data_IF_652082410794
#
_entry.id   IF_652082410794
#
_cell.length_a   1.000
_cell.length_b   1.000
_cell.length_c   1.000
_cell.angle_alpha   90.00
_cell.angle_beta   90.00
_cell.angle_gamma   90.00
#
_symmetry.space_group_name_H-M   'P 1'
#
loop_
_entity.id
_entity.type
_entity.pdbx_description
1 polymer ?
#
# COMPACT_ATOMS: atom_id res chain seq x y z
N UNK A 1 21.78 -3.34 -26.29
CA UNK A 1 21.26 -4.50 -25.26
C UNK A 1 20.14 -5.06 -25.78
N UNK A 2 20.37 -6.46 -26.28
CA UNK A 2 19.31 -6.88 -27.21
C UNK A 2 17.82 -7.01 -26.84
N UNK A 3 16.95 -7.13 -27.65
CA UNK A 3 15.50 -6.96 -27.33
C UNK A 3 15.05 -8.44 -26.82
N UNK A 4 16.18 -9.38 -27.14
CA UNK A 4 15.91 -11.10 -27.00
C UNK A 4 15.89 -10.80 -24.70
N UNK A 5 17.01 -10.39 -24.62
CA UNK A 5 17.11 -9.76 -22.78
C UNK A 5 15.97 -9.81 -22.00
N UNK A 6 15.25 -8.90 -23.02
CA UNK A 6 14.09 -8.17 -22.26
C UNK A 6 12.70 -9.02 -22.41
N UNK A 7 12.86 -9.29 -23.70
CA UNK A 7 11.54 -11.16 -24.13
C UNK A 7 12.04 -12.11 -22.70
N UNK A 8 13.22 -12.43 -22.75
CA UNK A 8 13.35 -13.71 -21.70
C UNK A 8 13.01 -13.37 -20.20
N UNK A 9 13.70 -11.80 -20.09
CA UNK A 9 13.21 -11.48 -18.87
C UNK A 9 11.57 -11.40 -18.51
N UNK A 10 10.87 -10.73 -19.86
CA UNK A 10 9.24 -11.25 -19.53
C UNK A 10 9.11 -12.52 -19.35
N UNK A 11 9.30 -12.77 -20.14
CA UNK A 11 8.93 -14.41 -19.83
C UNK A 11 9.61 -15.63 -18.56
N UNK A 12 10.37 -14.79 -18.39
CA UNK A 12 10.99 -15.41 -16.77
C UNK A 12 9.89 -14.73 -15.66
N UNK A 13 9.71 -13.34 -15.88
CA UNK A 13 8.59 -12.54 -14.65
C UNK A 13 7.07 -13.56 -14.41
N UNK A 14 6.99 -13.71 -16.01
CA UNK A 14 5.26 -13.98 -16.52
C UNK A 14 5.63 -15.72 -15.73
N UNK A 15 6.74 -16.51 -15.47
CA UNK A 15 6.78 -17.70 -14.93
C UNK A 15 6.87 -17.65 -13.49
N UNK A 16 7.37 -16.45 -12.92
CA UNK A 16 7.67 -15.91 -11.59
C UNK A 16 5.90 -15.79 -11.16
N UNK A 17 5.08 -15.07 -11.69
CA UNK A 17 4.26 -14.73 -12.13
C UNK A 17 2.90 -16.24 -11.80
N UNK A 18 3.55 -17.11 -12.57
CA UNK A 18 2.76 -18.16 -12.54
C UNK A 18 2.60 -18.80 -10.96
N UNK A 19 4.25 -18.66 -10.53
CA UNK A 19 4.47 -19.16 -9.50
C UNK A 19 3.39 -18.28 -8.47
N UNK A 20 3.02 -17.22 -8.72
CA UNK A 20 3.18 -16.64 -7.37
C UNK A 20 1.25 -16.41 -8.41
N UNK A 21 0.67 -16.94 -9.07
CA UNK A 21 -0.63 -16.92 -9.43
C UNK A 21 -1.58 -18.37 -9.47
N UNK A 22 -2.70 -18.13 -8.86
CA UNK A 22 -3.51 -19.10 -9.23
C UNK A 22 -4.43 -19.29 -10.01
N UNK A 23 -4.80 -20.08 -11.20
CA UNK A 23 -5.32 -20.27 -12.07
C UNK A 23 -6.25 -18.87 -12.06
N UNK A 24 -6.09 -17.80 -12.98
CA UNK A 24 -6.93 -16.92 -13.40
C UNK A 24 -6.50 -16.37 -14.60
N UNK A 25 -8.09 -16.57 -15.18
CA UNK A 25 -6.81 -15.97 -17.62
C UNK A 25 -7.63 -14.31 -17.46
N UNK A 26 -7.05 -13.18 -16.91
CA UNK A 26 -7.03 -12.05 -17.58
C UNK A 26 -5.70 -11.58 -17.65
N UNK A 27 -5.58 -11.09 -19.02
CA UNK A 27 -4.25 -10.61 -19.38
C UNK A 27 -4.57 -8.74 -19.21
N UNK A 28 -4.43 -8.08 -18.30
CA UNK A 28 -3.92 -6.87 -18.37
C UNK A 28 -2.50 -6.17 -19.03
N UNK A 29 -2.66 -5.48 -20.27
CA UNK A 29 -1.62 -5.29 -20.93
C UNK A 29 -0.25 -4.02 -20.54
N UNK A 30 -0.80 -3.62 -18.97
CA UNK A 30 -0.09 -2.24 -18.76
C UNK A 30 0.67 -2.86 -17.42
N UNK A 31 1.31 -4.07 -17.44
CA UNK A 31 1.86 -4.89 -15.79
C UNK A 31 2.93 -4.41 -16.85
N UNK A 32 3.87 -3.28 -17.57
CA UNK A 32 5.18 -3.03 -18.17
C UNK A 32 5.93 -2.14 -16.76
N UNK A 33 5.60 -1.61 -16.34
CA UNK A 33 5.83 -0.45 -15.25
C UNK A 33 6.89 -1.31 -13.77
N UNK A 34 6.11 -2.03 -13.04
CA UNK A 34 6.60 -2.67 -12.51
C UNK A 34 7.30 -4.30 -12.72
N UNK A 35 6.87 -4.16 -13.87
CA UNK A 35 7.85 -5.35 -14.66
C UNK A 35 9.22 -5.13 -15.04
N UNK A 36 9.47 -3.49 -15.08
CA UNK A 36 9.93 -2.64 -15.57
C UNK A 36 11.54 -2.64 -14.66
N UNK A 37 11.25 -2.23 -13.74
CA UNK A 37 11.55 -1.96 -12.57
C UNK A 37 11.57 -3.15 -11.69
N UNK A 38 11.16 -4.57 -11.78
CA UNK A 38 11.93 -5.91 -11.58
C UNK A 38 12.86 -6.51 -12.78
N UNK A 39 12.85 -5.59 -13.57
CA UNK A 39 13.77 -6.18 -14.80
C UNK A 39 15.10 -5.50 -14.42
N UNK A 40 15.22 -3.92 -14.07
CA UNK A 40 16.04 -3.31 -13.99
C UNK A 40 16.88 -3.79 -12.27
N UNK A 41 15.91 -4.21 -11.61
CA UNK A 41 16.51 -4.95 -10.46
C UNK A 41 17.32 -6.43 -10.80
N UNK A 42 16.52 -7.11 -11.77
CA UNK A 42 17.27 -8.47 -12.14
C UNK A 42 18.36 -7.98 -12.58
N UNK A 43 18.58 -7.10 -13.45
CA UNK A 43 19.63 -6.59 -13.90
C UNK A 43 20.56 -5.92 -13.61
N UNK A 44 20.22 -5.68 -12.66
CA UNK A 44 21.69 -4.85 -11.64
C UNK A 44 21.79 -5.86 -10.85
N UNK A 45 20.99 -7.22 -10.48
CA UNK A 45 22.25 -8.15 -9.92
C UNK A 45 22.84 -9.15 -10.51
N UNK A 46 22.66 -9.17 -12.14
CA UNK A 46 23.45 -9.73 -12.80
C UNK A 46 23.86 -9.01 -13.56
N UNK A 47 24.22 -7.54 -13.77
CA UNK A 47 25.13 -6.78 -13.47
C UNK A 47 26.74 -7.27 -13.34
N UNK A 48 27.20 -7.64 -12.58
CA UNK A 48 28.61 -8.49 -12.06
C UNK A 48 28.53 -9.30 -13.67
N UNK A 49 27.77 -9.64 -13.66
CA UNK A 49 27.83 -10.93 -14.93
C UNK A 49 28.34 -10.28 -16.26
N UNK A 50 28.66 -8.93 -16.64
CA UNK A 50 28.61 -8.10 -17.83
C UNK A 50 29.60 -8.73 -18.65
N UNK A 51 29.37 -9.68 -18.95
CA UNK A 51 30.00 -10.79 -20.57
C UNK A 51 30.25 -10.32 -22.29
N UNK A 52 30.18 -9.85 -22.82
CA UNK A 52 30.67 -9.50 -24.27
C UNK A 52 29.86 -10.65 -25.09
N UNK A 53 29.15 -11.68 -24.28
CA UNK A 53 28.48 -12.93 -24.72
C UNK A 53 27.23 -13.08 -24.12
N UNK A 54 26.47 -12.79 -24.84
CA UNK A 54 25.08 -12.75 -24.98
C UNK A 54 24.73 -14.29 -24.07
N UNK A 55 25.48 -15.56 -24.44
CA UNK A 55 24.63 -16.98 -24.05
C UNK A 55 24.89 -16.92 -22.60
N UNK A 56 26.53 -16.23 -22.07
CA UNK A 56 26.68 -16.15 -20.71
C UNK A 56 25.77 -15.54 -20.07
N UNK A 57 25.02 -14.56 -20.36
CA UNK A 57 24.56 -13.18 -19.70
C UNK A 57 23.12 -13.88 -19.78
N UNK A 58 22.50 -14.70 -20.90
CA UNK A 58 21.27 -15.73 -20.94
C UNK A 58 21.14 -16.84 -19.72
N UNK A 59 22.46 -17.18 -19.48
CA UNK A 59 22.79 -18.35 -18.55
C UNK A 59 22.41 -17.79 -17.11
N UNK A 60 23.05 -16.69 -16.71
CA UNK A 60 23.39 -16.12 -15.69
C UNK A 60 21.92 -15.94 -15.17
N UNK A 61 21.38 -14.84 -16.09
CA UNK A 61 19.39 -14.60 -15.49
C UNK A 61 18.86 -15.79 -15.47
N UNK A 62 18.86 -17.04 -16.23
CA UNK A 62 17.89 -17.96 -15.89
C UNK A 62 18.57 -18.63 -14.28
N UNK A 63 20.00 -18.97 -14.06
CA UNK A 63 20.51 -19.07 -12.49
C UNK A 63 19.52 -18.49 -11.86
N UNK A 64 19.77 -16.88 -11.98
CA UNK A 64 19.42 -16.46 -10.81
C UNK A 64 17.68 -16.38 -10.83
N UNK A 65 17.42 -16.60 -11.57
CA UNK A 65 15.75 -16.79 -11.83
C UNK A 65 15.18 -17.93 -11.11
N UNK A 66 15.64 -19.11 -11.16
CA UNK A 66 15.84 -20.17 -10.79
C UNK A 66 16.30 -20.33 -8.96
N UNK A 67 17.21 -19.28 -8.58
CA UNK A 67 17.22 -18.94 -7.49
C UNK A 67 16.02 -18.07 -6.69
N UNK A 68 15.51 -17.35 -7.40
CA UNK A 68 14.74 -16.60 -7.03
C UNK A 68 13.05 -17.36 -6.74
N UNK A 69 12.60 -18.25 -8.08
CA UNK A 69 12.02 -19.19 -7.68
C UNK A 69 12.05 -20.17 -6.06
N UNK A 70 13.55 -20.47 -5.95
CA UNK A 70 13.55 -21.43 -5.10
C UNK A 70 13.53 -20.58 -3.78
N UNK A 71 13.87 -19.50 -3.47
CA UNK A 71 13.91 -18.26 -2.66
C UNK A 71 12.60 -18.36 -2.27
N UNK A 72 11.71 -18.14 -2.96
CA UNK A 72 10.13 -17.79 -2.62
C UNK A 72 9.72 -18.79 -1.98
N UNK A 73 10.10 -20.37 -3.10
CA UNK A 73 9.51 -21.44 -1.97
C UNK A 73 10.12 -22.16 -0.70
N UNK A 74 11.37 -21.87 -0.61
CA UNK A 74 12.00 -21.99 0.69
C UNK A 74 11.35 -20.94 1.59
N UNK A 75 11.58 -19.68 1.76
CA UNK A 75 10.52 -18.34 1.96
C UNK A 75 9.47 -19.02 2.45
N UNK A 76 8.69 -19.37 1.68
CA UNK A 76 6.74 -19.59 1.84
C UNK A 76 6.81 -20.86 2.55
N UNK A 77 7.97 -22.06 2.69
CA UNK A 77 7.88 -23.35 3.27
C UNK A 77 8.15 -22.96 4.81
N UNK A 78 9.11 -21.75 5.14
CA UNK A 78 9.59 -21.64 6.22
C UNK A 78 9.00 -20.99 6.99
N UNK A 79 7.94 -19.79 6.62
CA UNK A 79 7.23 -18.84 7.05
C UNK A 79 6.13 -19.34 7.99
N UNK A 80 6.29 -18.30 9.21
CA UNK A 80 7.01 -17.24 9.82
C UNK A 80 8.24 -17.01 10.38
N UNK A 81 8.22 -18.32 11.03
CA UNK A 81 10.26 -18.15 11.64
C UNK A 81 11.02 -18.63 10.83
N UNK A 82 11.35 -18.80 9.68
CA UNK A 82 12.83 -18.67 8.91
C UNK A 82 13.63 -17.79 9.26
N UNK A 83 14.60 -17.80 9.61
CA UNK A 83 15.85 -16.54 8.92
C UNK A 83 16.20 -16.63 8.25
N UNK A 84 17.10 -15.00 8.08
CA UNK A 84 17.61 -15.03 7.03
C UNK A 84 18.95 -15.93 6.62
N UNK A 85 19.65 -16.12 7.73
CA UNK A 85 20.78 -17.18 7.82
C UNK A 85 20.51 -18.12 7.58
N UNK A 86 19.28 -18.97 7.84
CA UNK A 86 19.15 -20.35 7.72
C UNK A 86 18.35 -20.40 5.90
N UNK A 87 17.77 -19.30 5.57
CA UNK A 87 17.44 -19.16 4.21
C UNK A 87 18.65 -19.37 3.18
N UNK A 88 19.75 -18.03 3.62
CA UNK A 88 20.77 -18.79 2.71
C UNK A 88 21.55 -19.43 3.10
N UNK A 89 21.74 -20.35 4.09
CA UNK A 89 22.47 -21.71 4.03
C UNK A 89 21.51 -22.85 3.74
N UNK A 90 20.39 -22.34 3.22
CA UNK A 90 19.41 -23.53 1.83
C UNK A 90 20.12 -23.20 1.09
N UNK A 91 19.89 -22.06 0.46
CA UNK A 91 20.09 -21.90 -1.14
C UNK A 91 21.93 -22.22 -1.39
N UNK A 92 22.68 -21.90 -0.36
CA UNK A 92 24.21 -21.79 -0.66
C UNK A 92 24.13 -23.53 -1.09
N UNK A 93 23.35 -24.43 -0.13
CA UNK A 93 23.58 -25.84 -0.42
C UNK A 93 23.05 -26.40 -1.58
N UNK A 94 22.20 -25.36 -2.11
CA UNK A 94 22.02 -25.85 -3.65
C UNK A 94 23.03 -25.12 -5.12
N UNK A 95 24.06 -25.17 -4.64
CA UNK A 95 24.98 -25.10 -5.96
C UNK A 95 26.16 -23.99 -5.79
N UNK A 96 26.72 -23.88 -7.07
CA UNK A 96 27.97 -22.91 -7.26
C UNK A 96 27.43 -21.63 -7.84
N UNK A 97 26.59 -20.65 -6.64
CA UNK A 97 26.57 -19.31 -6.69
C UNK A 97 26.84 -18.47 -5.72
N UNK A 98 27.87 -17.02 -6.43
CA UNK A 98 28.20 -16.45 -5.09
C UNK A 98 27.65 -15.59 -4.57
N UNK A 99 27.82 -15.75 -3.23
CA UNK A 99 27.15 -15.19 -1.83
C UNK A 99 26.43 -13.41 -2.13
N UNK A 100 27.30 -12.93 -3.32
CA UNK A 100 26.32 -11.60 -3.38
C UNK A 100 25.54 -11.79 -4.07
N UNK A 101 25.07 -12.70 -5.27
CA UNK A 101 23.89 -13.25 -5.94
C UNK A 101 22.52 -13.58 -5.29
N UNK A 102 22.97 -14.46 -3.73
CA UNK A 102 22.08 -15.15 -3.20
C UNK A 102 21.55 -14.13 -2.53
N UNK A 103 21.99 -12.69 -1.63
CA UNK A 103 21.70 -11.65 -1.14
C UNK A 103 20.39 -10.98 -1.87
N UNK A 104 21.21 -10.87 -3.01
CA UNK A 104 20.71 -9.75 -4.04
C UNK A 104 19.33 -10.65 -4.87
N UNK A 105 18.83 -11.97 -4.80
CA UNK A 105 17.48 -12.93 -4.68
C UNK A 105 16.73 -12.74 -3.99
N UNK A 106 17.40 -12.93 -2.36
CA UNK A 106 16.27 -12.93 -1.40
C UNK A 106 15.83 -10.97 -1.52
N UNK A 107 16.57 -10.27 -1.94
CA UNK A 107 16.23 -8.98 -1.55
C UNK A 107 14.89 -8.61 -2.93
N UNK A 108 15.35 -9.41 -4.17
CA UNK A 108 14.24 -9.50 -5.07
C UNK A 108 13.38 -10.57 -5.08
N UNK A 109 13.29 -11.42 -4.28
CA UNK A 109 12.07 -12.33 -3.87
C UNK A 109 11.13 -11.59 -2.67
N UNK A 110 12.13 -10.93 -1.66
CA UNK A 110 10.52 -9.98 -0.67
C UNK A 110 10.35 -9.01 -1.77
N UNK A 111 10.59 -8.15 -2.45
CA UNK A 111 9.94 -7.47 -3.45
C UNK A 111 8.78 -7.93 -4.19
N UNK A 112 9.23 -9.27 -4.55
CA UNK A 112 8.08 -10.36 -5.58
C UNK A 112 6.62 -10.80 -4.58
N UNK A 113 7.29 -11.29 -3.28
CA UNK A 113 6.45 -12.05 -2.33
C UNK A 113 5.44 -10.98 -1.32
N UNK A 114 6.13 -10.46 -0.24
CA UNK A 114 5.26 -9.67 0.23
C UNK A 114 5.55 -8.23 -0.05
N UNK A 115 5.63 -8.13 -1.36
CA UNK A 115 6.17 -6.53 -2.17
C UNK A 115 6.55 -5.54 -1.09
N UNK A 116 8.07 -6.01 -0.44
CA UNK A 116 8.45 -4.78 0.14
C UNK A 116 9.74 -4.10 -0.54
N UNK A 117 9.95 -2.85 -0.45
CA UNK A 117 11.22 -2.29 -1.26
C UNK A 117 12.26 -2.43 -0.45
N UNK A 118 13.11 -3.47 -1.06
CA UNK A 118 14.72 -4.23 -1.23
C UNK A 118 15.28 -3.04 -1.81
N UNK A 119 15.11 -2.13 -2.63
CA UNK A 119 15.69 -1.54 -3.24
C UNK A 119 16.35 -0.12 -2.78
N UNK A 120 17.52 -0.10 -2.63
CA UNK A 120 18.00 1.23 -2.13
C UNK A 120 19.18 0.74 -0.48
N UNK A 121 20.29 0.18 -1.25
CA UNK A 121 21.64 1.11 -1.16
C UNK A 121 22.44 1.15 0.24
N UNK A 122 22.89 0.67 0.52
CA UNK A 122 24.40 0.62 1.79
C UNK A 122 23.70 1.14 3.19
N UNK A 123 22.94 2.65 3.19
CA UNK A 123 22.89 3.18 4.58
C UNK A 123 21.79 3.02 4.86
N UNK A 124 20.30 2.43 4.37
CA UNK A 124 19.73 2.30 5.09
C UNK A 124 19.09 0.79 5.87
N UNK A 125 19.64 0.93 6.95
CA UNK A 125 19.63 0.03 7.62
C UNK A 125 18.17 -1.03 8.21
N UNK A 126 17.06 -0.79 7.68
CA UNK A 126 16.08 -1.18 8.01
C UNK A 126 15.48 -1.24 6.77
N UNK A 127 16.33 -1.69 5.53
CA UNK A 127 15.67 -2.16 4.50
C UNK A 127 16.30 -3.64 4.47
N UNK A 128 17.55 -3.49 5.36
CA UNK A 128 18.55 -4.74 5.07
C UNK A 128 17.63 -5.74 6.70
N UNK A 129 17.68 -6.98 5.71
CA UNK A 129 16.96 -7.99 6.66
C UNK A 129 18.32 -8.46 7.58
N UNK A 130 18.42 -8.56 8.85
CA UNK A 130 19.28 -9.13 9.76
C UNK A 130 19.43 -11.05 9.73
N UNK A 131 20.80 -11.18 9.54
CA UNK A 131 20.90 -12.73 9.75
C UNK A 131 19.92 -13.49 10.70
N UNK A 132 19.97 -12.81 11.80
CA UNK A 132 19.47 -13.83 12.85
C UNK A 132 17.81 -12.91 13.12
N UNK A 133 16.96 -12.72 12.17
CA UNK A 133 15.70 -11.58 12.53
C UNK A 133 14.89 -12.75 11.58
N UNK A 134 13.68 -13.40 12.16
CA UNK A 134 12.96 -13.85 11.75
C UNK A 134 12.07 -13.30 10.25
N UNK A 135 11.55 -14.05 9.17
CA UNK A 135 10.86 -13.14 7.89
C UNK A 135 9.61 -12.47 8.94
N UNK A 136 8.88 -13.03 9.55
CA UNK A 136 7.97 -12.52 10.15
C UNK A 136 8.16 -10.98 10.54
N UNK A 137 9.06 -11.40 11.91
CA UNK A 137 10.05 -9.88 12.54
C UNK A 137 10.78 -8.95 11.51
N UNK A 138 11.12 -9.10 10.64
CA UNK A 138 11.60 -8.65 9.36
C UNK A 138 10.62 -8.37 8.67
N UNK A 139 9.51 -8.61 7.81
CA UNK A 139 8.68 -8.20 7.23
C UNK A 139 7.32 -7.42 8.02
N UNK A 140 7.11 -8.24 8.88
CA UNK A 140 5.93 -7.54 9.71
C UNK A 140 5.80 -6.30 10.62
N UNK A 141 6.68 -6.51 12.23
CA UNK A 141 7.59 -5.92 12.62
C UNK A 141 7.76 -4.38 12.29
N UNK A 142 8.80 -4.75 11.34
CA UNK A 142 9.66 -4.32 11.09
C UNK A 142 9.64 -2.77 9.73
N UNK A 143 8.40 -3.59 8.68
CA UNK A 143 8.12 -2.89 7.81
C UNK A 143 6.78 -2.37 7.31
N UNK A 144 5.92 -3.36 8.28
CA UNK A 144 4.36 -3.17 8.03
C UNK A 144 3.85 -2.55 9.42
N UNK A 145 5.02 -1.77 10.68
CA UNK A 145 4.61 -1.28 11.80
C UNK A 145 3.24 -2.33 12.46
N UNK A 146 3.56 -3.48 12.48
CA UNK A 146 3.31 -4.58 13.21
C UNK A 146 2.97 -4.05 14.61
N UNK A 147 1.52 -3.84 15.59
CA UNK A 147 2.00 -2.99 16.97
C UNK A 147 2.22 -4.10 17.91
N UNK A 148 2.45 -5.53 17.81
CA UNK A 148 2.53 -6.31 18.48
C UNK A 148 2.77 -6.08 20.02
N UNK A 149 3.30 -5.09 19.89
CA UNK A 149 4.02 -4.42 21.34
C UNK A 149 3.68 -3.07 21.65
N UNK A 150 2.77 -2.45 20.86
CA UNK A 150 3.37 -0.76 20.50
C UNK A 150 1.57 -0.15 21.31
N UNK A 151 1.72 0.61 22.15
CA UNK A 151 0.62 1.34 22.93
C UNK A 151 0.14 2.81 21.68
N UNK A 152 -1.00 2.06 20.68
CA UNK A 152 -1.71 2.81 19.71
C UNK A 152 -2.39 3.95 20.26
N UNK A 153 -2.41 4.89 19.97
CA UNK A 153 -2.98 6.30 20.15
C UNK A 153 -4.13 6.08 19.81
N UNK A 154 -5.11 5.65 20.20
CA UNK A 154 -6.42 5.09 20.23
C UNK A 154 -7.63 6.92 20.61
N UNK A 155 -6.74 7.78 20.32
CA UNK A 155 -7.86 9.10 20.36
C UNK A 155 -8.67 9.51 18.93
N UNK A 156 -8.04 8.64 17.80
CA UNK A 156 -9.06 8.39 16.78
C UNK A 156 -9.20 7.04 16.56
N UNK A 157 -10.61 6.90 17.22
CA UNK A 157 -11.09 5.58 16.77
C UNK A 157 -12.28 5.64 15.45
N UNK A 158 -12.41 6.70 14.54
CA UNK A 158 -13.38 6.62 13.22
C UNK A 158 -12.42 7.65 12.62
N UNK A 159 -12.84 7.14 11.14
CA UNK A 159 -12.13 8.43 10.13
C UNK A 159 -13.12 9.33 9.93
N UNK A 160 -12.31 10.52 9.92
CA UNK A 160 -13.36 12.02 9.83
C UNK A 160 -14.47 11.84 8.73
N UNK A 161 -15.27 13.11 8.87
CA UNK A 161 -16.23 12.74 8.14
C UNK A 161 -15.62 13.27 6.47
N UNK A 162 -15.73 12.64 5.40
CA UNK A 162 -15.58 12.56 4.04
C UNK A 162 -13.73 12.47 4.02
N UNK A 163 -13.39 12.00 4.66
CA UNK A 163 -11.69 11.45 4.49
C UNK A 163 -12.04 10.54 3.51
N UNK A 164 -11.58 11.02 2.18
CA UNK A 164 -11.36 10.57 0.97
C UNK A 164 -10.31 10.99 0.22
N UNK A 165 -9.70 9.95 -0.87
CA UNK A 165 -8.58 10.34 -1.71
C UNK A 165 -8.97 12.05 -2.57
N UNK A 166 -10.27 12.10 -3.15
CA UNK A 166 -10.55 13.49 -3.52
C UNK A 166 -10.40 15.12 -2.74
N UNK A 167 -10.73 14.38 -1.64
CA UNK A 167 -10.61 15.62 -0.16
C UNK A 167 -9.37 16.06 0.01
N UNK A 168 -8.52 14.50 0.04
CA UNK A 168 -7.15 15.35 0.52
C UNK A 168 -6.45 15.89 -0.82
N UNK A 169 -6.31 15.42 -1.69
CA UNK A 169 -6.39 16.24 -3.08
C UNK A 169 -6.82 17.27 -2.99
N UNK A 170 -7.57 17.83 -2.80
CA UNK A 170 -8.58 18.93 -2.99
C UNK A 170 -7.77 20.37 -1.55
N UNK A 171 -8.20 19.57 -0.53
CA UNK A 171 -7.79 20.54 0.93
C UNK A 171 -6.81 19.96 1.59
N UNK A 172 -6.22 19.24 1.03
CA UNK A 172 -4.58 19.47 1.74
C UNK A 172 -3.67 19.34 1.13
N UNK A 173 -3.89 19.50 -0.30
CA UNK A 173 -3.13 19.38 -1.54
C UNK A 173 -2.15 18.06 -1.66
N UNK A 174 -2.84 16.70 -0.59
CA UNK A 174 -2.01 15.63 -1.15
C UNK A 174 -2.09 15.66 -2.25
N UNK A 175 -0.59 14.49 -2.71
CA UNK A 175 -0.47 14.35 -4.50
C UNK A 175 -0.76 12.77 -3.95
N UNK A 176 -1.12 11.94 -5.16
CA UNK A 176 -1.14 10.43 -4.60
C UNK A 176 -0.47 10.19 -5.66
N UNK A 177 0.33 9.44 -5.76
CA UNK A 177 1.59 8.55 -6.40
C UNK A 177 1.58 7.28 -6.49
N UNK A 178 2.00 6.29 -7.28
CA UNK A 178 1.86 5.00 -7.50
C UNK A 178 2.77 4.28 -7.05
N UNK A 179 2.68 3.47 -5.75
CA UNK A 179 3.75 2.54 -5.55
C UNK A 179 3.84 1.17 -6.12
N UNK A 180 4.75 0.27 -6.32
CA UNK A 180 4.47 -0.60 -6.71
C UNK A 180 4.96 -1.77 -5.43
N UNK A 181 4.98 -1.30 -4.29
CA UNK A 181 5.76 -1.75 -3.19
C UNK A 181 4.76 -1.56 -2.19
N UNK A 182 4.17 -2.42 -1.31
CA UNK A 182 3.04 -2.75 -0.63
C UNK A 182 3.63 -1.76 0.88
N UNK A 183 4.63 -2.02 1.25
CA UNK A 183 5.50 -1.42 2.31
C UNK A 183 5.87 -0.19 2.40
N UNK A 184 5.15 0.36 1.28
CA UNK A 184 5.54 1.84 1.20
C UNK A 184 3.84 2.66 0.82
N UNK A 185 2.89 1.42 0.81
CA UNK A 185 1.07 1.82 0.85
C UNK A 185 1.10 2.99 1.80
N UNK A 186 0.02 3.65 1.71
CA UNK A 186 -0.15 5.22 2.78
C UNK A 186 1.09 5.56 3.06
N UNK A 187 2.54 5.73 2.53
CA UNK A 187 3.52 6.42 3.20
C UNK A 187 3.30 8.30 2.65
N UNK A 188 2.95 9.01 3.76
CA UNK A 188 3.38 10.29 3.22
C UNK A 188 4.54 10.97 3.47
N UNK A 189 4.46 11.94 2.89
CA UNK A 189 5.83 12.87 2.62
C UNK A 189 5.41 14.27 2.95
N UNK A 190 5.85 14.44 4.44
CA UNK A 190 5.11 15.93 4.53
C UNK A 190 5.95 16.92 3.99
N UNK A 191 7.47 16.82 3.16
CA UNK A 191 7.52 18.08 2.84
C UNK A 191 7.67 18.14 0.68
N UNK A 192 7.39 16.53 0.81
CA UNK A 192 6.34 16.88 -1.08
C UNK A 192 5.21 16.94 -1.18
N UNK A 193 4.12 16.49 0.22
CA UNK A 193 3.19 16.22 0.44
C UNK A 193 2.48 15.38 -0.60
N UNK A 194 3.15 13.80 -0.59
CA UNK A 194 3.26 13.11 -1.52
C UNK A 194 2.35 11.93 -1.11
N UNK A 195 1.54 11.48 -1.17
CA UNK A 195 0.98 9.98 -0.19
C UNK A 195 0.72 8.83 -1.73
N UNK A 196 1.76 7.74 -1.12
CA UNK A 196 2.27 6.75 -1.88
C UNK A 196 1.08 5.76 -1.92
N UNK A 197 0.60 5.09 -2.91
CA UNK A 197 -0.65 4.49 -3.14
C UNK A 197 -0.57 3.15 -3.62
N UNK A 198 -0.32 1.71 -2.80
CA UNK A 198 0.28 0.95 -3.77
C UNK A 198 -1.50 0.07 -4.19
N UNK A 199 -1.87 -0.30 -5.53
CA UNK A 199 -3.20 -0.03 -6.08
C UNK A 199 -2.97 -1.47 -6.95
N UNK A 200 -2.37 -2.11 -7.10
CA UNK A 200 -2.66 -3.83 -8.05
C UNK A 200 -3.23 -4.83 -7.32
N UNK A 201 -4.55 -4.25 -7.57
CA UNK A 201 -5.83 -4.81 -7.01
C UNK A 201 -5.62 -6.39 -7.14
N UNK A 202 -5.73 -6.73 -8.75
CA UNK A 202 -5.56 -8.23 -9.17
C UNK A 202 -4.20 -9.29 -8.00
N UNK A 203 -3.40 -8.28 -8.03
CA UNK A 203 -1.95 -9.00 -7.31
C UNK A 203 -2.60 -8.82 -5.40
N UNK A 204 -2.89 -8.43 -5.39
CA UNK A 204 -3.47 -8.16 -3.94
C UNK A 204 -4.47 -9.45 -3.70
N UNK A 205 -5.44 -9.82 -4.54
CA UNK A 205 -6.34 -10.82 -4.82
C UNK A 205 -5.58 -12.16 -5.22
N UNK A 206 -4.83 -11.99 -6.01
CA UNK A 206 -4.38 -13.19 -6.02
C UNK A 206 -3.44 -13.76 -4.76
N UNK A 207 -2.48 -13.10 -4.13
CA UNK A 207 -2.27 -13.13 -3.51
C UNK A 207 -2.72 -13.90 -1.56
N UNK A 208 -3.98 -12.99 -1.69
CA UNK A 208 -5.07 -13.38 -0.67
C UNK A 208 -5.42 -14.49 -0.87
N UNK A 209 -5.86 -15.06 -2.00
CA UNK A 209 -6.55 -16.15 -2.42
C UNK A 209 -5.59 -17.54 -1.93
N UNK A 210 -3.99 -17.07 -2.23
CA UNK A 210 -2.93 -18.15 -1.95
C UNK A 210 -2.76 -18.74 -0.45
N UNK A 211 -2.40 -17.18 0.03
CA UNK A 211 -2.05 -17.76 1.09
C UNK A 211 -3.28 -18.04 2.07
N UNK A 212 -4.45 -17.60 1.91
CA UNK A 212 -5.62 -18.58 2.65
C UNK A 212 -5.71 -19.73 2.37
N UNK A 213 -5.63 -19.90 1.09
CA UNK A 213 -5.74 -21.73 0.25
C UNK A 213 -4.96 -22.76 1.32
N UNK A 214 -3.12 -21.63 1.65
CA UNK A 214 -2.36 -22.64 2.19
C UNK A 214 -2.79 -23.01 3.67
N UNK A 215 -3.11 -22.33 4.29
CA UNK A 215 -3.66 -22.26 5.63
C UNK A 215 -4.70 -23.36 5.70
N UNK A 216 -6.24 -23.49 4.85
CA UNK A 216 -6.84 -24.33 4.73
C UNK A 216 -6.33 -25.93 3.85
N UNK A 217 -4.89 -25.59 3.49
CA UNK A 217 -4.44 -27.29 3.27
C UNK A 217 -3.47 -27.67 4.66
N UNK A 218 -2.72 -26.57 5.40
CA UNK A 218 -2.09 -27.19 5.99
C UNK A 218 -2.95 -27.31 7.51
N UNK A 219 -4.38 -26.49 7.72
CA UNK A 219 -5.29 -27.23 8.98
C UNK A 219 -5.97 -28.48 8.32
N UNK A 220 -6.16 -28.87 7.14
CA UNK A 220 -6.59 -30.36 7.00
C UNK A 220 -5.60 -31.37 7.07
N UNK A 221 -4.33 -31.15 6.97
CA UNK A 221 -3.43 -32.37 7.58
C UNK A 221 -3.00 -32.62 8.63
N UNK A 222 -3.56 -31.81 9.46
CA UNK A 222 -3.21 -31.74 10.48
C UNK A 222 -4.48 -32.96 11.55
N UNK A 223 -5.65 -32.88 10.75
CA UNK A 223 -6.83 -33.51 11.32
C UNK A 223 -6.54 -34.92 10.92
N UNK A 224 -5.62 -35.81 10.71
CA UNK A 224 -5.39 -36.96 9.60
C UNK A 224 -4.43 -37.74 10.59
N UNK A 225 -3.94 -37.59 12.60
CA UNK A 225 -3.26 -38.57 13.14
C UNK A 225 -4.33 -40.07 13.41
N UNK A 226 -4.00 -41.12 13.19
CA UNK A 226 -4.86 -42.39 12.94
C UNK A 226 -5.07 -42.85 14.44
N UNK A 227 -6.15 -42.53 15.08
CA UNK A 227 -7.14 -43.04 16.12
C UNK A 227 -7.92 -44.54 15.83
N UNK A 228 -7.77 -45.31 16.70
CA UNK A 228 -8.30 -46.26 16.66
C UNK A 228 -9.71 -46.68 16.87
N UNK A 229 -10.07 -47.46 16.59
CA UNK A 229 -11.97 -48.02 15.69
C UNK A 229 -12.91 -47.37 16.96
N UNK A 230 -14.09 -46.71 16.92
CA UNK A 230 -14.89 -46.63 17.98
C UNK A 230 -16.16 -46.94 16.99
N UNK A 231 -16.88 -47.71 17.53
CA UNK A 231 -18.26 -48.34 16.88
C UNK A 231 -19.72 -47.18 16.51
N UNK A 232 -20.20 -47.69 15.84
CA UNK A 232 -20.78 -46.60 14.96
C UNK A 232 -22.28 -45.89 15.54
N UNK A 233 -22.78 -45.24 15.07
CA UNK A 233 -24.31 -44.46 14.69
C UNK A 233 -24.49 -43.34 15.74
N UNK A 234 -24.62 -41.97 15.22
CA UNK A 234 -26.13 -41.58 14.87
C UNK A 234 -26.12 -40.63 13.72
N UNK A 235 -26.72 -40.48 13.03
CA UNK A 235 -26.71 -39.70 11.65
C UNK A 235 -27.49 -38.45 12.65
N UNK A 236 -26.94 -37.37 11.91
CA UNK A 236 -27.93 -35.99 11.89
C UNK A 236 -27.27 -35.18 10.44
N UNK A 237 -28.60 -35.36 9.68
CA UNK A 237 -28.47 -34.34 8.30
C UNK A 237 -29.35 -32.56 9.17
N UNK A 238 -27.90 -32.54 8.62
CA UNK A 238 -28.19 -30.63 8.25
C UNK A 238 -27.60 -30.59 7.03
N UNK A 239 -28.62 -29.71 6.46
CA UNK A 239 -29.33 -29.80 5.10
C UNK A 239 -28.56 -28.10 5.09
N UNK A 240 -27.41 -28.37 4.05
CA UNK A 240 -27.11 -27.29 2.72
C UNK A 240 -27.69 -25.85 2.97
N UNK A 241 -26.95 -24.17 3.69
CA UNK A 241 -27.59 -23.42 3.99
C UNK A 241 -26.63 -22.42 3.12
N UNK A 242 -27.25 -21.80 2.62
CA UNK A 242 -26.09 -21.03 1.81
C UNK A 242 -26.81 -19.55 2.16
N UNK A 243 -25.90 -19.31 2.96
CA UNK A 243 -25.44 -18.21 4.30
C UNK A 243 -24.17 -17.59 4.56
N UNK A 244 -23.06 -17.87 4.06
CA UNK A 244 -21.92 -18.03 4.31
C UNK A 244 -21.25 -16.50 3.54
N UNK A 245 -21.35 -15.74 3.73
CA UNK A 245 -20.55 -14.42 2.98
C UNK A 245 -20.82 -13.01 4.06
N UNK A 246 -21.29 -13.45 5.44
CA UNK A 246 -20.71 -12.39 6.38
C UNK A 246 -20.31 -12.56 8.32
N UNK A 247 -19.60 -12.46 7.71
CA UNK A 247 -19.13 -12.39 9.70
C UNK A 247 -17.98 -13.69 9.40
N UNK A 248 -16.93 -13.75 8.63
CA UNK A 248 -16.02 -14.42 9.16
C UNK A 248 -15.45 -14.35 10.93
N UNK A 249 -15.68 -14.61 12.35
CA UNK A 249 -15.04 -14.40 13.25
C UNK A 249 -13.23 -13.63 12.97
N UNK A 250 -13.31 -12.38 13.46
CA UNK A 250 -11.56 -11.46 13.38
C UNK A 250 -11.08 -12.21 14.79
N UNK A 251 -10.50 -13.40 14.31
CA UNK A 251 -9.54 -14.34 15.17
C UNK A 251 -8.96 -13.16 16.69
N UNK A 252 -8.93 -13.92 17.55
CA UNK A 252 -8.41 -13.53 19.00
C UNK A 252 -7.50 -13.23 18.76
N UNK A 253 -6.88 -12.01 19.69
CA UNK A 253 -6.10 -11.03 19.86
C UNK A 253 -4.41 -11.87 20.20
N UNK A 254 -4.08 -12.70 20.25
CA UNK A 254 -2.82 -13.37 19.91
C UNK A 254 -2.70 -14.01 18.47
N UNK A 255 -2.91 -12.82 18.01
CA UNK A 255 -2.71 -13.05 16.01
C UNK A 255 -2.01 -14.20 15.62
N UNK A 256 -2.26 -15.22 15.17
CA UNK A 256 -2.02 -15.92 14.02
C UNK A 256 -0.72 -15.47 13.30
N UNK A 257 0.17 -15.65 13.94
CA UNK A 257 1.77 -15.17 12.73
C UNK A 257 1.90 -15.75 11.45
N UNK A 258 1.01 -16.93 11.23
CA UNK A 258 0.79 -17.56 9.75
C UNK A 258 -0.25 -16.78 8.89
N UNK A 259 -0.99 -16.25 9.43
CA UNK A 259 -2.06 -15.68 8.90
C UNK A 259 -1.52 -14.23 8.34
N UNK A 260 -0.68 -13.22 9.02
CA UNK A 260 -0.42 -12.06 9.10
C UNK A 260 -0.52 -11.61 8.07
N UNK A 261 0.35 -12.31 6.71
CA UNK A 261 0.11 -11.66 5.49
C UNK A 261 -0.90 -11.40 4.76
N UNK A 262 -1.89 -12.45 5.08
CA UNK A 262 -3.25 -12.59 4.26
C UNK A 262 -4.06 -11.25 4.91
N UNK A 263 -4.03 -11.41 6.30
CA UNK A 263 -4.57 -10.35 7.24
C UNK A 263 -4.44 -9.02 6.35
N UNK A 264 -2.75 -8.46 6.48
CA UNK A 264 -2.04 -7.68 5.60
C UNK A 264 -2.74 -7.07 4.79
N UNK A 265 -2.66 -8.08 3.28
CA UNK A 265 -3.65 -8.06 1.92
C UNK A 265 -4.98 -7.79 2.34
N UNK A 266 -5.57 -8.51 3.25
CA UNK A 266 -7.36 -7.97 2.79
C UNK A 266 -7.15 -6.10 3.75
N UNK A 267 -6.30 -6.42 4.62
CA UNK A 267 -6.40 -4.28 5.28
C UNK A 267 -5.91 -3.52 4.13
N UNK A 268 -5.31 -3.83 3.28
CA UNK A 268 -4.47 -3.15 2.23
C UNK A 268 -5.97 -3.21 1.41
N UNK A 269 -6.56 -4.05 0.87
CA UNK A 269 -8.29 -4.04 0.17
C UNK A 269 -8.83 -3.05 0.40
N UNK A 270 -8.81 -3.06 2.17
CA UNK A 270 -9.68 -2.10 2.82
C UNK A 270 -9.52 -0.53 3.49
N UNK A 271 -8.14 -0.44 3.07
CA UNK A 271 -7.87 0.75 3.45
C UNK A 271 -7.87 1.14 1.71
N UNK A 272 -8.02 0.80 0.98
CA UNK A 272 -8.29 1.58 -0.77
C UNK A 272 -9.69 2.03 -0.61
N UNK A 273 -10.28 0.84 -0.12
CA UNK A 273 -11.54 1.03 -0.07
C UNK A 273 -12.14 2.50 0.88
N UNK A 274 -11.22 2.58 2.13
CA UNK A 274 -11.68 4.16 2.48
C UNK A 274 -11.32 5.23 2.07
N UNK A 275 -10.09 5.25 0.74
CA UNK A 275 -9.87 6.36 0.42
C UNK A 275 -10.59 6.10 -1.10
N UNK A 276 -11.05 5.46 -2.43
CA UNK A 276 -11.57 5.41 -2.84
C UNK A 276 -12.93 4.69 -2.85
N UNK A 277 -13.94 5.12 -2.07
CA UNK A 277 -15.33 4.29 -2.04
C UNK A 277 -16.19 4.22 -3.21
N UNK A 278 -16.34 2.99 -4.21
CA UNK A 278 -17.28 3.43 -5.23
C UNK A 278 -18.36 3.69 -5.33
N UNK A 279 -19.30 4.45 -4.41
CA UNK A 279 -20.24 4.97 -3.87
C UNK A 279 -20.08 6.66 -3.70
N UNK A 280 -19.18 6.94 -3.93
CA UNK A 280 -19.04 8.53 -4.12
C UNK A 280 -18.43 9.28 -5.36
N UNK A 281 -19.38 9.38 -6.01
CA UNK A 281 -19.04 10.22 -7.41
C UNK A 281 -18.01 11.28 -7.26
N UNK A 282 -18.09 12.17 -6.30
CA UNK A 282 -16.73 12.61 -6.76
C UNK A 282 -15.41 12.37 -6.55
N UNK A 283 -15.26 11.13 -5.68
CA UNK A 283 -13.72 10.59 -5.99
C UNK A 283 -13.89 9.32 -7.21
N UNK A 284 -14.79 9.15 -7.70
CA UNK A 284 -14.66 8.36 -9.45
C UNK A 284 -14.50 9.10 -10.05
N UNK A 285 -15.16 10.59 -10.00
CA UNK A 285 -14.42 11.36 -10.84
C UNK A 285 -13.19 12.04 -10.75
N UNK A 286 -13.03 12.31 -9.90
CA UNK A 286 -11.35 12.54 -9.01
C UNK A 286 -10.50 11.48 -10.12
N UNK A 287 -10.65 10.12 -9.66
CA UNK A 287 -9.86 9.48 -10.10
C UNK A 287 -10.06 9.30 -11.86
N UNK A 288 -11.18 9.57 -12.11
CA UNK A 288 -11.47 9.59 -14.21
C UNK A 288 -10.35 10.61 -14.67
N UNK A 289 -9.98 11.78 -13.68
CA UNK A 289 -9.39 12.89 -14.73
C UNK A 289 -7.88 12.69 -13.43
N UNK A 290 -7.69 12.09 -13.07
CA UNK A 290 -6.48 12.15 -12.07
C UNK A 290 -5.40 11.64 -12.85
N UNK A 291 -4.33 12.79 -13.56
CA UNK A 291 -2.79 12.21 -13.60
C UNK A 291 -1.94 12.65 -13.08
N UNK A 292 -0.74 12.02 -13.40
CA UNK A 292 0.24 11.63 -12.18
C UNK A 292 1.46 12.08 -13.43
N UNK A 293 2.59 13.07 -13.55
CA UNK A 293 3.47 13.82 -14.47
C UNK A 293 2.67 13.49 -15.59
N UNK A 294 1.57 14.16 -15.84
CA UNK A 294 0.59 14.07 -17.24
C UNK A 294 0.17 13.10 -17.45
N UNK A 295 0.24 11.89 -17.40
CA UNK A 295 -0.42 11.01 -18.06
C UNK A 295 -1.79 10.24 -17.04
N UNK A 296 -2.61 9.58 -17.13
CA UNK A 296 -3.70 9.10 -16.56
C UNK A 296 -3.26 8.18 -15.85
N UNK A 297 -3.65 7.75 -14.68
CA UNK A 297 -3.38 6.83 -13.54
C UNK A 297 -4.10 5.45 -13.97
N UNK A 298 -3.40 4.53 -13.86
CA UNK A 298 -4.50 3.45 -14.11
C UNK A 298 -5.15 2.91 -13.16
N UNK A 299 -6.46 3.20 -12.44
CA UNK A 299 -6.78 2.81 -11.33
C UNK A 299 -7.49 1.69 -11.56
N UNK A 300 -7.40 0.40 -11.29
CA UNK A 300 -7.28 -0.92 -11.54
C UNK A 300 -8.67 -0.87 -10.62
N UNK A 301 -9.82 -1.55 -11.37
CA UNK A 301 -11.14 -2.18 -11.06
C UNK A 301 -11.62 -1.52 -9.38
N UNK A 302 -11.25 -0.32 -9.11
CA UNK A 302 -11.87 0.28 -8.23
C UNK A 302 -13.67 0.26 -7.45
N UNK A 303 -14.30 -0.40 -8.77
CA UNK A 303 -15.52 -0.40 -8.76
C UNK A 303 -16.03 -2.23 -8.51
N UNK A 304 -14.75 -2.64 -7.99
CA UNK A 304 -15.12 -4.47 -7.49
C UNK A 304 -14.79 -4.33 -6.15
N UNK A 305 -14.74 -3.11 -5.49
CA UNK A 305 -14.58 -2.73 -4.19
C UNK A 305 -15.78 -2.68 -3.11
N UNK A 306 -15.96 -3.21 -2.53
CA UNK A 306 -17.24 -3.77 -2.36
C UNK A 306 -17.60 -2.23 -1.36
N UNK A 307 -18.66 -1.72 -1.53
CA UNK A 307 -19.22 -0.46 -0.81
C UNK A 307 -19.24 -0.67 0.67
N UNK A 308 -18.04 -0.57 1.58
CA UNK A 308 -18.47 -0.79 2.36
C UNK A 308 -18.14 0.60 3.22
N UNK A 309 -19.67 1.18 3.45
CA UNK A 309 -20.31 2.51 4.44
C UNK A 309 -19.54 2.79 5.86
N UNK A 310 -18.01 3.04 5.96
CA UNK A 310 -17.58 3.93 7.26
C UNK A 310 -17.31 2.72 7.89
N UNK A 311 -15.54 2.55 7.79
CA UNK A 311 -14.73 1.31 8.60
C UNK A 311 -13.97 1.89 9.72
N UNK A 312 -14.24 1.48 10.84
CA UNK A 312 -13.47 1.98 12.02
C UNK A 312 -11.92 1.73 11.63
N UNK A 313 -11.35 2.75 12.59
CA UNK A 313 -9.79 3.23 12.21
C UNK A 313 -9.08 1.92 13.35
N UNK A 314 -9.95 1.52 14.04
CA UNK A 314 -9.50 0.41 14.66
C UNK A 314 -9.36 -1.14 13.90
N UNK A 315 -10.01 -1.73 13.23
CA UNK A 315 -10.34 -2.45 12.53
C UNK A 315 -8.87 -2.58 11.28
N UNK A 316 -8.02 -1.43 11.52
CA UNK A 316 -6.42 -1.10 10.86
C UNK A 316 -5.68 -1.56 11.50
N UNK A 317 -4.98 -2.46 11.41
CA UNK A 317 -3.62 -3.17 12.78
C UNK A 317 -2.38 -2.52 12.16
N UNK A 318 -2.04 -2.69 10.80
CA UNK A 318 -0.99 -2.74 9.83
C UNK A 318 -1.02 -1.03 9.55
N UNK A 319 -2.07 -0.59 9.38
CA UNK A 319 -2.33 0.58 8.23
C UNK A 319 -2.44 1.89 9.07
N UNK A 320 -2.83 1.33 10.71
CA UNK A 320 -3.22 2.38 11.27
C UNK A 320 -2.75 3.36 11.83
N UNK A 321 -1.22 3.06 11.96
CA UNK A 321 -0.25 4.21 12.59
C UNK A 321 -0.14 5.56 10.79
N UNK A 322 -0.46 5.02 10.01
CA UNK A 322 -0.01 5.56 8.50
C UNK A 322 -1.66 6.46 8.43
N UNK A 323 -2.45 5.65 8.46
CA UNK A 323 -3.62 6.87 8.79
C UNK A 323 -4.07 7.21 9.69
N UNK A 324 -3.49 7.41 10.89
CA UNK A 324 -3.32 9.08 11.96
C UNK A 324 -2.68 9.52 11.43
N UNK A 325 -1.80 9.47 10.84
CA UNK A 325 -0.75 10.96 10.55
C UNK A 325 -1.46 11.50 9.03
N UNK A 326 -2.21 10.67 8.55
CA UNK A 326 -2.81 11.00 6.91
C UNK A 326 -3.67 12.03 7.78
N UNK A 327 -4.80 11.67 9.42
CA UNK A 327 -5.69 11.83 9.48
C UNK A 327 -5.54 13.19 10.41
N UNK A 328 -4.43 13.23 10.86
CA UNK A 328 -3.63 14.76 11.30
C UNK A 328 -3.50 15.79 10.38
N UNK A 329 -3.30 15.12 9.14
CA UNK A 329 -2.47 16.11 8.11
C UNK A 329 -3.97 16.99 7.20
N UNK A 330 -5.11 15.56 7.14
CA UNK A 330 -5.85 15.79 7.21
C UNK A 330 -7.53 16.81 8.03
N UNK A 331 -7.19 17.03 9.05
CA UNK A 331 -7.59 18.21 10.23
C UNK A 331 -7.21 19.10 10.40
N UNK A 332 -5.87 19.30 9.60
CA UNK A 332 -4.69 20.66 9.99
C UNK A 332 -5.41 21.40 9.27
N UNK A 333 -4.81 22.71 9.65
CA UNK A 333 -5.42 23.95 8.62
C UNK A 333 -5.10 24.02 7.29
N UNK A 334 -5.54 24.74 6.18
CA UNK A 334 -4.79 24.27 5.15
C UNK A 334 -3.76 25.56 5.01
N UNK A 335 -3.04 25.52 4.44
CA UNK A 335 -1.88 26.24 4.62
C UNK A 335 -1.99 27.54 3.43
N UNK A 336 -3.03 27.16 2.25
CA UNK A 336 -2.87 27.70 1.45
C UNK A 336 -4.67 28.40 1.40
N UNK A 337 -4.31 30.19 1.10
CA UNK A 337 -5.89 30.69 1.46
C UNK A 337 -7.18 30.61 -0.47
N UNK A 338 -6.29 29.95 -1.26
CA UNK A 338 -7.40 29.48 -1.98
C UNK A 338 -7.64 28.09 -1.45
N UNK A 339 -6.89 26.93 -0.92
CA UNK A 339 -8.11 25.98 0.10
C UNK A 339 -8.78 25.91 1.01
N UNK A 340 -8.59 27.45 1.96
CA UNK A 340 -9.32 27.47 2.70
C UNK A 340 -10.83 28.45 1.98
N UNK A 341 -10.76 29.36 1.10
CA UNK A 341 -11.40 29.35 0.25
C UNK A 341 -12.57 27.76 -0.24
N UNK A 342 -12.38 26.92 0.00
CA UNK A 342 -12.69 25.87 -0.98
C UNK A 342 -13.46 25.25 0.65
N UNK A 343 -12.59 24.74 1.79
CA UNK A 343 -12.35 24.40 3.06
C UNK A 343 -14.14 24.22 3.25
N UNK A 344 -15.00 23.06 3.08
CA UNK A 344 -16.46 23.16 3.74
C UNK A 344 -16.34 21.44 5.12
N UNK A 345 -14.94 21.42 5.32
CA UNK A 345 -14.87 20.35 6.80
C UNK A 345 -15.60 21.14 7.95
N UNK A 346 -15.18 22.17 8.35
CA UNK A 346 -16.19 22.04 9.33
C UNK A 346 -16.75 24.04 9.23
N UNK A 347 -18.21 23.77 9.03
CA UNK A 347 -19.61 24.87 8.58
C UNK A 347 -19.14 26.14 9.30
N UNK A 348 -18.85 26.20 10.56
CA UNK A 348 -18.66 27.12 11.62
C UNK A 348 -17.69 27.95 11.03
N UNK A 349 -16.44 27.16 11.15
CA UNK A 349 -14.71 27.87 10.51
C UNK A 349 -15.21 28.52 9.28
N UNK A 350 -15.70 28.03 8.26
CA UNK A 350 -16.36 28.69 7.05
C UNK A 350 -16.81 29.76 7.27
N UNK A 351 -17.77 29.63 7.81
CA UNK A 351 -18.51 31.00 8.04
C UNK A 351 -18.04 32.53 8.87
N UNK A 352 -17.48 31.94 9.46
CA UNK A 352 -16.28 33.03 10.23
C UNK A 352 -15.36 33.48 9.96
N UNK A 353 -14.57 32.74 8.51
CA UNK A 353 -13.20 33.27 7.88
C UNK A 353 -14.35 34.05 6.44
N UNK A 354 -15.58 33.88 6.34
CA UNK A 354 -16.66 34.72 5.08
C UNK A 354 -16.85 35.69 5.54
N UNK A 355 -17.66 35.89 6.94
CA UNK A 355 -17.50 37.00 8.16
C UNK A 355 -16.59 37.63 8.40
N UNK A 356 -15.79 37.48 8.73
CA UNK A 356 -14.19 38.37 8.77
C UNK A 356 -13.76 38.72 7.65
N UNK A 357 -14.01 38.36 6.32
CA UNK A 357 -13.90 39.22 5.39
C UNK A 357 -14.81 39.98 4.87
N UNK A 358 -16.27 40.28 5.05
CA UNK A 358 -17.26 41.14 5.17
C UNK A 358 -17.11 42.18 6.05
N UNK A 359 -16.76 42.18 7.27
CA UNK A 359 -16.18 42.41 8.09
C UNK A 359 -15.07 43.64 7.52
N UNK A 360 -14.08 43.02 7.31
CA UNK A 360 -13.16 44.01 7.06
C UNK A 360 -13.28 44.60 5.71
N UNK A 361 -13.93 44.48 4.38
CA UNK A 361 -13.90 44.80 3.46
C UNK A 361 -15.31 45.60 3.56
N UNK A 362 -16.26 45.91 4.72
CA UNK A 362 -17.21 46.69 4.82
C UNK A 362 -16.49 48.15 5.51
N UNK A 363 -15.60 47.56 6.57
CA UNK A 363 -14.87 48.51 7.48
C UNK A 363 -13.55 49.66 6.63
N UNK A 364 -12.96 48.89 5.61
CA UNK A 364 -12.24 49.76 4.48
C UNK A 364 -12.64 50.71 4.03
N UNK A 365 -14.37 49.89 3.27
CA UNK A 365 -15.02 51.27 2.49
C UNK A 365 -15.75 52.54 3.14
N UNK A 366 -15.67 51.80 4.78
CA UNK A 366 -16.53 53.21 5.62
C UNK A 366 -15.63 53.67 5.32
N UNK A 367 -13.64 53.70 6.24
CA UNK A 367 -13.02 54.46 6.47
C UNK A 367 -12.54 55.44 5.14
N UNK A 368 -12.63 54.56 3.58
CA UNK A 368 -12.54 55.50 2.29
C UNK A 368 -13.64 56.31 2.66
N UNK A 369 -14.14 56.16 2.70
CA UNK A 369 -15.90 56.69 2.44
C UNK A 369 -15.66 57.93 3.52
N UNK A 370 -15.29 58.12 4.90
CA UNK A 370 -15.15 58.48 5.50
C UNK A 370 -13.53 59.40 5.68
N UNK A 371 -12.62 59.22 5.00
CA UNK A 371 -11.53 59.67 4.40
C UNK A 371 -12.08 60.41 3.10
N UNK A 372 -12.63 60.78 2.30
CA UNK A 372 -13.34 60.98 1.05
C UNK A 372 -13.95 62.10 1.99
N UNK A 373 -14.91 62.38 2.12
CA UNK A 373 -15.50 63.46 3.02
C UNK A 373 -14.88 64.57 3.36
N UNK A 374 -14.14 63.73 4.76
CA UNK A 374 -12.86 64.97 5.30
C UNK A 374 -12.00 65.42 4.59
N UNK A 375 -11.68 65.15 3.22
CA UNK A 375 -10.52 65.73 1.99
C UNK A 375 -11.54 66.86 1.65
N UNK A 376 -12.72 66.18 1.41
CA UNK A 376 -13.86 67.27 0.60
C UNK A 376 -14.08 68.41 1.47
N UNK A 377 -14.52 68.37 2.89
CA UNK A 377 -14.61 68.81 3.59
C UNK A 377 -13.17 70.03 4.19
N UNK A 378 -12.18 69.85 3.97
CA UNK A 378 -10.55 70.76 4.07
C UNK A 378 -10.85 71.58 3.11
N UNK A 379 -11.09 70.81 1.50
CA UNK A 379 -10.79 71.74 0.86
C UNK A 379 -12.05 72.45 0.23
N UNK A 380 -13.18 72.71 0.78
CA UNK A 380 -13.83 73.65 1.10
C UNK A 380 -14.12 74.69 1.86
N UNK A 381 -13.50 74.54 3.06
CA UNK A 381 -13.25 75.90 4.23
C UNK A 381 -12.48 76.93 3.92
N UNK A 382 -13.11 77.77 3.40
CA UNK A 382 -12.57 79.15 3.38
C UNK A 382 -11.17 79.69 4.72
N UNK A 383 -9.59 80.07 3.78
CA UNK A 383 -9.34 80.17 4.58
C UNK A 383 -9.39 81.74 5.61
N UNK A 384 -9.66 82.05 6.55
CA UNK A 384 -9.84 83.39 7.36
C UNK A 384 -8.98 84.50 7.08
N UNK A 385 -9.33 85.58 6.64
CA UNK A 385 -8.33 86.62 5.98
C UNK A 385 -7.88 87.44 7.23
#
# INVERSE_FOLDING_TARGET
MSKDLQAIWREINDELREVCRGKCPQRSARTSDRQEELYRLGMAAVADVRSNNNDIATKAMRDFHSLIKSTIQILHAGWPSITKYTLRSLLLKQGHIDNANVDKAIDVALCLWPGIDCTGTEYDKRKRWPDHDTAYDFVMTSRFDDPADGEVDDSIARFPPKFRAARLHDISGIHIEQTYYLDQHLRFNEDTRTLKLFMDFQWLHDMLERTSAEHSAKSSVVATQPSAPQPPAAASTAKSCTCMQQCRPIADAKGDQTTALAALYEETLRSLDVLFPAWDSQTMDFVATYEENGKPVPWFNLQDLGAQKQQSLRKFRYWRARFNELIIEFESPPKDLKRIWKDRRNPMAYWTFWLGLVIAASTLAFGLTSAVLGGLQLGRTPIPQ
#
